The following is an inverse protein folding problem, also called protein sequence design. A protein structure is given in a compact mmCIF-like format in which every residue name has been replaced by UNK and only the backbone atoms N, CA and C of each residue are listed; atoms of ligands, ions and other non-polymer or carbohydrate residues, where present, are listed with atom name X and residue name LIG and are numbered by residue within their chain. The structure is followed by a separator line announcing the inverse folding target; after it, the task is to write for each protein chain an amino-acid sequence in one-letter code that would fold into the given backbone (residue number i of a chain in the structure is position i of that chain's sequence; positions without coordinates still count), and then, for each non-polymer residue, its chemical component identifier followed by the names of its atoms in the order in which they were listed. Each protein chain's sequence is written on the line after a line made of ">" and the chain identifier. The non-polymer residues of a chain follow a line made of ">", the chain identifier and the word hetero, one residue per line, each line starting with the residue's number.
data_IF_039780096160
#
_entry.id   IF_039780096160
#
_cell.length_a   1.000
_cell.length_b   1.000
_cell.length_c   1.000
_cell.angle_alpha   90.00
_cell.angle_beta   90.00
_cell.angle_gamma   90.00
#
_symmetry.space_group_name_H-M   'P 1'
#
loop_
_entity.id
_entity.type
_entity.pdbx_description
1 polymer ?
#
# COMPACT_ATOMS: atom_id res chain seq x y z
N UNK A 1 -7.20 -5.18 12.47
CA UNK A 1 -7.46 -6.46 11.48
C UNK A 1 -7.71 -5.28 10.42
N UNK A 2 -7.67 -5.90 9.04
CA UNK A 2 -8.14 -5.31 7.69
C UNK A 2 -9.19 -6.25 7.39
N UNK A 3 -10.08 -5.01 7.71
CA UNK A 3 -11.82 -5.76 7.43
C UNK A 3 -12.30 -5.42 5.37
N UNK A 4 -11.60 -4.45 4.98
CA UNK A 4 -12.14 -4.07 3.97
C UNK A 4 -10.47 -3.54 2.73
N UNK A 5 -10.16 -4.11 1.75
CA UNK A 5 -9.50 -2.84 0.87
C UNK A 5 -9.85 -2.63 0.00
N UNK A 6 -9.99 -1.21 -0.89
CA UNK A 6 -10.01 -0.87 -2.20
C UNK A 6 -9.02 -0.60 -2.70
N UNK A 7 -8.63 -0.53 -4.21
CA UNK A 7 -7.93 -0.20 -4.97
C UNK A 7 -8.61 1.25 -5.83
N UNK A 8 -7.26 2.02 -5.92
CA UNK A 8 -7.72 2.41 -7.11
C UNK A 8 -6.45 2.75 -8.35
N UNK A 9 -6.34 2.40 -9.60
CA UNK A 9 -4.77 2.37 -10.18
C UNK A 9 -5.48 2.94 -11.59
N UNK A 10 -3.66 3.25 -11.77
CA UNK A 10 -3.56 3.97 -13.44
C UNK A 10 -3.79 2.66 -13.94
N UNK A 11 -4.56 2.95 -15.39
CA UNK A 11 -4.12 1.85 -16.35
C UNK A 11 -2.99 1.27 -17.13
N UNK A 12 -1.95 1.61 -16.75
CA UNK A 12 -0.41 1.15 -16.85
C UNK A 12 -0.14 -0.47 -15.73
N UNK A 13 -0.60 -0.71 -14.92
CA UNK A 13 -0.46 -1.11 -13.82
C UNK A 13 -1.40 -2.60 -13.98
N UNK A 14 -0.14 -3.69 -14.26
CA UNK A 14 -1.02 -5.37 -14.29
C UNK A 14 -1.72 -5.45 -13.59
N UNK A 15 -3.45 -6.33 -14.06
CA UNK A 15 -4.38 -6.56 -12.80
C UNK A 15 -3.59 -7.32 -11.23
N UNK A 16 -2.76 -8.68 -12.20
CA UNK A 16 -2.06 -9.26 -11.36
C UNK A 16 -1.35 -8.56 -10.15
N UNK A 17 -0.63 -7.59 -10.59
CA UNK A 17 0.68 -7.01 -9.57
C UNK A 17 -0.42 -5.82 -8.61
N UNK A 18 -1.64 -5.50 -9.09
CA UNK A 18 -2.45 -5.00 -8.71
C UNK A 18 -3.18 -5.77 -7.37
N UNK A 19 -3.92 -6.74 -7.90
CA UNK A 19 -3.93 -7.84 -6.64
C UNK A 19 -3.12 -8.43 -5.96
N UNK A 20 -1.70 -8.71 -6.24
CA UNK A 20 -0.97 -9.43 -5.22
C UNK A 20 0.08 -8.09 -4.26
N UNK A 21 -0.16 -6.57 -4.90
CA UNK A 21 0.16 -5.59 -3.96
C UNK A 21 -1.08 -5.04 -2.78
N UNK A 22 -2.66 -5.70 -3.42
CA UNK A 22 -3.67 -5.42 -1.99
C UNK A 22 -3.12 -6.88 -1.26
N UNK A 23 -3.22 -7.95 -1.45
CA UNK A 23 -2.96 -9.21 -0.43
C UNK A 23 -1.70 -8.70 0.14
N UNK A 24 -0.44 -8.05 -0.54
CA UNK A 24 1.06 -8.03 0.72
C UNK A 24 0.60 -6.96 1.32
N UNK A 25 -0.23 -5.87 1.16
CA UNK A 25 -0.69 -4.90 2.10
C UNK A 25 -1.31 -5.05 3.46
N UNK A 26 -2.62 -5.99 2.93
CA UNK A 26 -3.27 -6.84 3.91
C UNK A 26 -2.21 -7.28 5.12
N UNK A 27 -1.38 -8.29 4.56
CA UNK A 27 -0.68 -8.34 5.17
C UNK A 27 0.40 -7.84 6.20
N UNK A 28 0.71 -7.16 5.25
CA UNK A 28 2.07 -6.25 6.51
C UNK A 28 1.08 -5.57 7.19
N UNK A 29 -0.18 -5.28 7.04
CA UNK A 29 -1.19 -3.81 8.21
C UNK A 29 -1.49 -4.97 9.17
N UNK A 30 -1.95 -6.30 8.90
CA UNK A 30 -2.17 -7.39 10.07
C UNK A 30 -1.10 -7.74 10.64
N UNK A 31 -0.12 -7.75 10.39
CA UNK A 31 1.66 -7.90 10.82
C UNK A 31 2.00 -7.06 11.61
N UNK A 32 2.03 -5.82 11.23
CA UNK A 32 2.71 -4.65 12.16
C UNK A 32 1.76 -3.79 12.83
N UNK A 33 0.30 -3.74 13.06
CA UNK A 33 -0.67 -2.80 13.32
C UNK A 33 -0.60 -3.64 14.78
N UNK A 34 -0.05 -4.46 14.93
CA UNK A 34 -0.67 -4.79 16.78
C UNK A 34 0.80 -4.40 17.32
N UNK A 35 1.65 -4.24 16.70
CA UNK A 35 3.07 -4.32 16.96
C UNK A 35 3.77 -3.13 17.27
N UNK A 36 2.97 -2.58 16.83
CA UNK A 36 3.73 -0.73 16.01
C UNK A 36 3.19 0.40 17.33
N UNK A 37 4.22 1.37 17.58
CA UNK A 37 4.23 1.71 19.01
C UNK A 37 3.63 3.22 18.49
N UNK A 38 3.77 3.69 17.31
CA UNK A 38 3.54 4.68 16.52
C UNK A 38 2.89 4.75 15.10
N UNK A 39 1.97 6.18 14.83
CA UNK A 39 1.63 5.62 13.09
C UNK A 39 3.02 5.88 12.37
N UNK A 40 4.07 6.46 12.89
CA UNK A 40 5.31 6.65 11.80
C UNK A 40 5.75 4.97 11.91
N UNK A 41 6.25 4.59 12.71
CA UNK A 41 6.82 3.10 12.66
C UNK A 41 5.74 2.56 12.25
N UNK A 42 4.86 2.05 12.29
CA UNK A 42 3.53 1.44 11.35
C UNK A 42 3.69 2.00 9.91
N UNK A 43 3.92 2.99 9.43
CA UNK A 43 3.90 3.34 8.25
C UNK A 43 5.31 2.63 7.63
N UNK A 44 6.04 2.91 8.28
CA UNK A 44 7.72 2.86 7.79
C UNK A 44 7.58 1.29 7.70
N UNK A 45 7.23 0.42 8.07
CA UNK A 45 7.09 -0.99 8.69
C UNK A 45 6.32 -1.98 7.46
N UNK A 46 5.12 -1.42 6.90
CA UNK A 46 4.30 -1.28 6.35
C UNK A 46 4.96 -0.63 4.62
N UNK A 47 5.46 0.40 4.05
CA UNK A 47 6.39 0.48 3.34
C UNK A 47 7.48 -0.13 2.86
N UNK A 48 8.11 -0.98 3.60
CA UNK A 48 9.32 -1.63 3.36
C UNK A 48 8.76 -2.61 3.39
N UNK A 49 8.27 -3.57 4.02
CA UNK A 49 7.38 -4.77 3.78
C UNK A 49 6.88 -4.38 2.35
N UNK A 50 6.13 -3.83 1.69
CA UNK A 50 5.64 -3.90 0.60
C UNK A 50 6.41 -3.76 -0.84
N UNK A 51 7.33 -3.08 -0.35
CA UNK A 51 8.32 -2.84 -1.39
C UNK A 51 8.93 -3.80 -1.56
N UNK A 52 9.39 -4.78 -0.63
CA UNK A 52 10.51 -5.69 -0.63
C UNK A 52 9.72 -7.03 -1.22
N UNK A 53 8.93 -6.91 -0.88
CA UNK A 53 7.89 -8.43 -1.35
C UNK A 53 7.09 -7.87 -2.85
N UNK A 54 7.07 -6.85 -3.10
CA UNK A 54 6.88 -6.42 -4.86
C UNK A 54 7.71 -6.69 -5.21
N UNK A 55 9.22 -6.24 -5.06
CA UNK A 55 10.83 -6.51 -5.53
C UNK A 55 10.94 -7.38 -5.98
N UNK A 56 10.61 -8.87 -5.41
CA UNK A 56 10.87 -9.94 -4.99
C UNK A 56 9.81 -10.82 -5.87
N UNK A 57 8.43 -10.16 -6.48
CA UNK A 57 7.55 -10.88 -7.10
C UNK A 57 7.46 -10.47 -8.77
N UNK A 58 7.86 -8.96 -8.64
CA UNK A 58 8.09 -8.08 -9.51
C UNK A 58 9.57 -7.67 -10.04
N UNK A 59 10.29 -8.04 -11.32
CA UNK A 59 11.33 -7.42 -11.34
C UNK A 59 11.15 -5.54 -11.73
N UNK A 60 11.96 -4.73 -11.11
CA UNK A 60 12.03 -3.80 -10.84
C UNK A 60 12.25 -3.21 -10.12
N UNK A 61 12.35 -1.80 -9.54
CA UNK A 61 11.81 -1.18 -8.18
C UNK A 61 10.85 -0.38 -8.02
N UNK A 62 10.35 -0.61 -6.97
CA UNK A 62 9.08 -0.02 -6.19
C UNK A 62 9.57 1.23 -5.04
N UNK A 63 8.13 1.88 -5.45
CA UNK A 63 7.88 3.14 -4.42
C UNK A 63 6.99 3.39 -3.77
N UNK A 64 7.14 2.56 -2.06
CA UNK A 64 5.82 2.80 -1.59
C UNK A 64 5.78 4.09 -0.62
N UNK A 65 4.49 4.18 -0.82
CA UNK A 65 4.47 5.61 0.43
C UNK A 65 3.04 5.18 1.18
N UNK A 66 3.22 5.27 2.41
CA UNK A 66 1.86 5.14 3.28
C UNK A 66 1.40 6.71 4.21
N UNK A 67 -0.37 6.89 3.44
CA UNK A 67 -0.29 7.99 4.16
C UNK A 67 -1.75 7.66 4.42
N UNK A 68 -2.60 8.62 5.33
CA UNK A 68 -3.63 8.93 5.94
C UNK A 68 -4.26 9.51 4.70
N UNK A 69 -5.64 8.80 4.77
CA UNK A 69 -6.73 9.13 3.18
C UNK A 69 -6.95 10.93 3.68
N UNK A 70 -7.13 11.38 2.19
CA UNK A 70 -6.99 13.33 2.15
C UNK A 70 -5.74 13.48 1.87
N UNK A 71 -4.45 12.72 2.20
CA UNK A 71 -3.77 13.67 2.59
C UNK A 71 -2.24 13.58 0.81
N UNK A 72 -3.46 13.32 -0.15
CA UNK A 72 -2.71 12.83 -1.66
C UNK A 72 -3.94 13.20 -2.55
N UNK A 73 -3.45 14.53 -2.91
CA UNK A 73 -3.13 14.37 -5.02
C UNK A 73 -2.09 13.73 -5.66
N UNK A 74 -2.55 12.43 -5.56
CA UNK A 74 -1.53 11.95 -6.93
C UNK A 74 -2.04 12.20 -8.26
N UNK A 75 -0.94 13.07 -8.49
CA UNK A 75 -1.48 13.82 -9.32
C UNK A 75 -1.20 12.95 -10.89
N UNK A 76 -2.02 12.17 -11.77
CA UNK A 76 -2.01 11.99 -12.88
C UNK A 76 -0.71 11.40 -13.76
N UNK A 77 0.20 10.77 -12.70
CA UNK A 77 1.68 9.94 -12.94
C UNK A 77 1.20 8.49 -13.07
N UNK A 78 1.57 8.31 -14.53
CA UNK A 78 1.61 6.63 -15.04
C UNK A 78 1.98 5.56 -13.70
N UNK A 79 1.57 4.43 -13.64
CA UNK A 79 2.39 3.01 -13.43
C UNK A 79 2.50 2.91 -11.42
N UNK A 80 1.07 3.61 -11.14
CA UNK A 80 0.81 4.18 -9.95
C UNK A 80 -0.64 2.80 -9.49
N UNK A 81 -0.67 2.19 -8.05
CA UNK A 81 -1.91 1.55 -7.28
C UNK A 81 -1.79 2.58 -5.95
N UNK A 82 -3.15 2.90 -5.91
CA UNK A 82 -3.53 3.13 -4.40
C UNK A 82 -4.57 2.20 -3.91
N UNK A 83 -3.91 1.53 -2.79
CA UNK A 83 -4.83 0.57 -2.13
C UNK A 83 -4.82 1.10 -0.29
N UNK A 84 -6.37 1.34 -0.41
CA UNK A 84 -6.69 1.88 0.67
C UNK A 84 -7.35 0.78 1.35
N UNK A 85 -6.70 0.49 2.99
CA UNK A 85 -7.38 -0.63 3.85
C UNK A 85 -8.04 0.15 5.01
N UNK A 86 -9.21 -0.43 5.03
CA UNK A 86 -10.09 0.11 5.82
C UNK A 86 -9.58 -0.95 7.13
N UNK A 87 -9.31 -0.35 8.23
CA UNK A 87 -8.47 -0.58 9.58
C UNK A 87 -9.53 -0.82 11.16
N UNK A 88 -10.49 -1.67 11.24
CA UNK A 88 -11.32 -1.95 12.21
C UNK A 88 -12.40 -0.54 12.13
N UNK A 89 -13.34 -1.00 13.27
CA UNK A 89 -14.68 0.43 12.68
C UNK A 89 -14.01 1.53 12.95
N UNK A 90 -12.48 2.24 12.63
CA UNK A 90 -12.15 3.70 12.90
C UNK A 90 -12.43 3.82 11.00
N UNK A 91 -12.91 5.06 11.10
CA UNK A 91 -12.65 5.86 9.60
C UNK A 91 -11.28 5.99 9.17
N UNK A 92 -10.36 5.44 9.21
CA UNK A 92 -8.83 5.48 9.35
C UNK A 92 -8.33 4.17 7.98
N UNK A 93 -8.68 4.78 6.72
CA UNK A 93 -7.68 4.49 5.24
C UNK A 93 -6.21 4.58 5.49
N UNK A 94 -5.43 3.46 5.49
CA UNK A 94 -3.96 3.62 4.97
C UNK A 94 -4.20 3.80 3.98
N UNK A 95 -3.91 4.93 3.22
CA UNK A 95 -3.21 5.22 1.72
C UNK A 95 -2.03 4.61 1.38
N UNK A 96 -1.89 3.53 0.63
CA UNK A 96 -1.04 2.78 0.04
C UNK A 96 -0.60 3.11 -1.05
N UNK A 97 0.64 3.75 -1.28
CA UNK A 97 0.90 4.06 -3.05
C UNK A 97 1.80 3.08 -3.32
N UNK A 98 1.82 2.44 -4.62
CA UNK A 98 3.05 1.58 -4.99
C UNK A 98 3.05 2.51 -6.22
N UNK A 99 4.64 2.78 -7.04
CA UNK A 99 4.30 2.67 -8.11
C UNK A 99 5.90 1.90 -8.20
N UNK A 100 5.42 1.57 -9.20
CA UNK A 100 6.79 1.19 -10.72
C UNK A 100 7.70 2.05 -10.65
N UNK A 101 9.04 2.16 -11.06
CA UNK A 101 10.22 3.25 -10.70
C UNK A 101 10.62 3.64 -11.97
N UNK A 102 11.07 2.16 -13.02
CA UNK A 102 11.22 1.72 -13.61
C UNK A 102 10.58 1.59 -15.03
#
# INVERSE_FOLDING_TARGET
>A
MVEKARIKKSRDLPEIICRAAVQIVIEATDRYLPHSTSRIQFYGQVADYVRDRLEAMANGRWAVFVCQEGAMTASDKKGYAIIQCQINSTEVFASIIVKCSD
#
